data_IF_200303634606
#
_entry.id   IF_200303634606
#
_cell.length_a   1.000
_cell.length_b   1.000
_cell.length_c   1.000
_cell.angle_alpha   90.00
_cell.angle_beta   90.00
_cell.angle_gamma   90.00
#
_symmetry.space_group_name_H-M   'P 1'
#
loop_
_entity.id
_entity.type
_entity.pdbx_description
1 polymer ?
#
# COMPACT_ATOMS: atom_id res chain seq x y z
N UNK A 1 7.18 50.56 15.08
CA UNK A 1 6.57 49.80 16.36
C UNK A 1 5.75 49.04 15.39
N UNK A 2 6.14 47.37 15.09
CA UNK A 2 7.45 46.59 15.42
C UNK A 2 7.65 45.84 14.69
N UNK A 3 9.05 45.52 14.06
CA UNK A 3 8.88 44.04 13.50
C UNK A 3 9.05 42.79 14.00
N UNK A 4 9.32 41.90 13.47
CA UNK A 4 9.45 40.65 13.93
C UNK A 4 9.47 39.72 12.56
N UNK A 5 10.57 39.59 11.76
CA UNK A 5 11.66 38.95 11.69
C UNK A 5 11.60 37.73 11.45
N UNK A 6 12.01 37.25 10.08
CA UNK A 6 12.37 35.86 9.29
C UNK A 6 13.10 35.20 10.45
N UNK A 7 12.35 33.96 10.55
CA UNK A 7 13.23 32.50 11.24
C UNK A 7 13.77 31.86 10.27
N UNK A 8 14.75 31.76 10.25
CA UNK A 8 15.83 30.41 9.24
C UNK A 8 15.39 29.02 9.40
N UNK A 9 15.73 28.37 8.46
CA UNK A 9 15.46 27.29 8.48
C UNK A 9 17.13 26.62 8.66
N UNK A 10 17.14 26.44 9.81
CA UNK A 10 17.83 25.22 10.64
C UNK A 10 17.06 23.78 10.44
N UNK A 11 16.93 23.10 9.77
CA UNK A 11 16.48 21.57 10.25
C UNK A 11 17.72 21.07 9.85
N UNK A 12 18.71 21.15 10.73
CA UNK A 12 19.68 20.64 10.53
C UNK A 12 19.50 19.13 11.83
N UNK A 13 20.01 17.88 10.76
CA UNK A 13 20.48 16.72 11.92
C UNK A 13 19.94 15.77 13.06
N UNK A 14 18.52 16.64 12.95
CA UNK A 14 17.88 16.17 14.05
C UNK A 14 16.76 14.94 14.14
N UNK A 15 16.27 15.15 12.40
CA UNK A 15 15.57 14.09 11.65
C UNK A 15 16.49 12.87 11.39
N UNK A 16 17.78 12.79 11.12
CA UNK A 16 18.86 11.68 11.05
C UNK A 16 19.03 11.07 12.15
N UNK A 17 18.71 11.30 13.58
CA UNK A 17 19.06 10.85 14.38
C UNK A 17 17.91 9.61 15.26
N UNK A 18 16.78 10.35 15.18
CA UNK A 18 15.23 9.75 14.56
C UNK A 18 15.18 8.29 14.08
N UNK A 19 15.77 8.85 12.57
CA UNK A 19 15.64 7.43 11.56
C UNK A 19 16.72 6.65 11.84
N UNK A 20 17.41 6.52 12.69
CA UNK A 20 18.82 5.93 13.59
C UNK A 20 18.32 5.42 14.62
N UNK A 21 17.48 5.82 15.10
CA UNK A 21 17.29 5.23 16.31
C UNK A 21 15.97 4.14 15.92
N UNK A 22 15.34 4.46 14.67
CA UNK A 22 14.28 3.56 14.43
C UNK A 22 15.05 2.33 13.89
N UNK A 23 15.93 2.78 12.83
CA UNK A 23 16.68 1.71 11.87
C UNK A 23 17.34 0.34 13.01
N UNK A 24 18.30 1.24 14.46
CA UNK A 24 18.95 -0.07 15.04
C UNK A 24 17.94 -0.56 16.18
N UNK A 25 16.85 0.10 16.67
CA UNK A 25 15.63 -1.27 16.98
C UNK A 25 15.03 -1.97 16.38
N UNK A 26 14.97 -1.52 14.66
CA UNK A 26 14.75 -2.83 13.43
C UNK A 26 15.78 -3.57 13.38
N UNK A 27 16.98 -3.62 13.51
CA UNK A 27 17.86 -4.92 13.40
C UNK A 27 18.11 -5.22 14.86
N UNK A 28 17.54 -5.35 15.70
CA UNK A 28 17.32 -5.62 17.41
C UNK A 28 15.97 -6.48 16.79
N UNK A 29 15.09 -6.17 16.29
CA UNK A 29 14.06 -6.85 16.12
C UNK A 29 13.66 -8.23 15.32
N UNK A 30 14.63 -7.75 13.78
CA UNK A 30 15.05 -8.27 12.92
C UNK A 30 15.54 -9.44 13.24
N UNK A 31 16.52 -9.72 14.49
CA UNK A 31 17.15 -10.72 15.32
C UNK A 31 16.39 -12.04 15.92
N UNK A 32 15.19 -11.34 16.45
CA UNK A 32 14.56 -12.21 17.39
C UNK A 32 13.12 -12.85 16.55
N UNK A 33 13.04 -12.36 15.86
CA UNK A 33 11.90 -12.62 14.64
C UNK A 33 12.84 -14.18 13.66
N UNK A 34 13.92 -14.43 13.50
CA UNK A 34 14.71 -15.67 12.85
C UNK A 34 14.63 -16.82 13.55
N UNK A 35 14.27 -17.08 14.68
CA UNK A 35 13.63 -18.21 15.23
C UNK A 35 13.60 -19.52 14.92
N UNK A 36 12.65 -19.51 13.77
CA UNK A 36 12.40 -20.72 12.68
C UNK A 36 12.27 -19.62 11.02
N UNK A 37 13.82 -19.94 10.29
CA UNK A 37 14.02 -19.69 8.97
C UNK A 37 13.44 -21.38 8.89
N UNK A 38 12.16 -20.93 7.87
CA UNK A 38 11.83 -22.28 7.40
C UNK A 38 12.45 -22.43 6.17
N UNK A 39 13.38 -23.40 5.71
CA UNK A 39 14.12 -23.71 4.75
C UNK A 39 13.21 -23.63 3.59
N UNK A 40 13.54 -22.97 2.78
CA UNK A 40 12.90 -23.02 1.19
C UNK A 40 13.90 -24.11 0.37
N UNK A 41 13.81 -25.59 1.04
CA UNK A 41 14.21 -26.50 0.76
C UNK A 41 14.70 -26.76 -0.65
N UNK A 42 15.65 -26.57 -1.32
CA UNK A 42 16.38 -26.85 -2.55
C UNK A 42 15.78 -28.65 -2.75
N UNK A 43 15.75 -28.75 -4.06
CA UNK A 43 15.65 -29.77 -4.90
C UNK A 43 16.25 -31.19 -3.86
N UNK A 44 15.29 -32.37 -3.58
CA UNK A 44 15.72 -33.87 -4.31
C UNK A 44 14.87 -34.39 -4.89
N UNK A 45 15.71 -34.97 -5.92
CA UNK A 45 15.30 -35.99 -7.24
C UNK A 45 14.40 -36.90 -7.05
N UNK A 46 13.27 -37.20 -7.12
CA UNK A 46 12.19 -38.07 -7.59
C UNK A 46 12.89 -38.38 -8.92
N UNK A 47 12.80 -39.93 -8.56
CA UNK A 47 13.80 -40.97 -9.95
C UNK A 47 12.75 -40.89 -11.32
N UNK A 48 13.37 -40.75 -12.10
CA UNK A 48 13.04 -41.57 -13.76
C UNK A 48 11.92 -42.50 -13.73
N UNK A 49 10.87 -42.28 -14.18
CA UNK A 49 10.25 -43.22 -15.30
C UNK A 49 8.88 -42.04 -16.40
N UNK A 50 9.40 -42.33 -16.92
CA UNK A 50 8.46 -42.36 -18.75
C UNK A 50 6.97 -41.49 -18.36
N UNK A 51 7.09 -40.18 -19.30
CA UNK A 51 6.17 -39.62 -20.19
C UNK A 51 6.59 -39.14 -20.75
N UNK A 52 6.56 -39.20 -21.65
CA UNK A 52 7.24 -38.35 -23.29
C UNK A 52 6.50 -38.27 -23.87
N UNK A 53 5.23 -37.37 -24.11
CA UNK A 53 4.39 -36.08 -24.76
C UNK A 53 3.65 -35.85 -24.12
N UNK A 54 3.60 -34.42 -24.45
CA UNK A 54 2.91 -33.26 -24.51
C UNK A 54 3.45 -32.47 -23.81
N UNK A 55 3.99 -30.98 -24.71
CA UNK A 55 3.54 -29.68 -24.30
C UNK A 55 4.88 -28.58 -24.88
N UNK A 56 4.44 -28.70 -26.17
CA UNK A 56 5.72 -28.23 -27.25
C UNK A 56 5.23 -26.83 -28.01
N UNK A 57 4.42 -26.06 -27.21
CA UNK A 57 3.66 -24.71 -27.91
C UNK A 57 4.01 -23.69 -26.73
N UNK A 58 3.43 -23.93 -25.15
CA UNK A 58 4.02 -22.67 -24.62
C UNK A 58 5.63 -22.44 -23.75
N UNK A 59 6.50 -22.63 -24.68
CA UNK A 59 7.96 -22.27 -24.04
C UNK A 59 8.61 -21.28 -25.00
N UNK A 60 8.05 -20.96 -25.91
CA UNK A 60 8.66 -19.82 -27.26
C UNK A 60 7.79 -18.53 -26.63
N UNK A 61 7.08 -18.28 -25.83
CA UNK A 61 6.28 -16.95 -25.68
C UNK A 61 7.40 -16.54 -24.39
N UNK A 62 8.24 -16.96 -23.57
CA UNK A 62 8.48 -16.69 -22.46
C UNK A 62 9.84 -16.30 -22.79
N UNK A 63 10.71 -16.75 -24.13
CA UNK A 63 11.89 -16.50 -24.39
C UNK A 63 11.73 -15.04 -25.25
N UNK A 64 10.83 -14.74 -25.60
CA UNK A 64 10.81 -13.52 -26.26
C UNK A 64 10.93 -12.20 -25.24
N UNK A 65 10.03 -12.40 -23.91
CA UNK A 65 9.93 -11.36 -23.07
C UNK A 65 11.42 -11.68 -22.21
N UNK A 66 11.73 -12.61 -21.92
CA UNK A 66 13.45 -12.70 -21.15
C UNK A 66 14.55 -12.47 -22.31
N UNK A 67 14.39 -12.01 -23.49
CA UNK A 67 15.42 -11.52 -24.38
C UNK A 67 15.09 -9.59 -24.25
N UNK A 68 13.88 -9.27 -24.11
CA UNK A 68 13.21 -7.85 -24.04
C UNK A 68 13.94 -6.95 -22.78
N UNK A 69 14.07 -7.76 -21.52
CA UNK A 69 14.41 -7.38 -20.72
C UNK A 69 16.14 -6.79 -20.32
N UNK A 70 16.85 -7.94 -21.36
CA UNK A 70 18.28 -7.61 -21.62
C UNK A 70 18.87 -6.39 -22.02
N UNK A 71 17.91 -5.16 -22.89
CA UNK A 71 18.31 -4.25 -23.56
C UNK A 71 17.58 -2.54 -22.74
N UNK A 72 17.24 -3.13 -21.45
CA UNK A 72 17.23 -1.84 -20.59
C UNK A 72 18.74 -1.35 -19.95
N UNK A 73 19.20 -0.65 -20.75
CA UNK A 73 20.37 0.28 -20.45
C UNK A 73 20.28 0.44 -19.26
N UNK A 74 20.76 0.36 -18.08
CA UNK A 74 20.63 1.59 -16.67
C UNK A 74 20.66 2.96 -17.23
N UNK A 75 19.71 3.45 -18.15
CA UNK A 75 19.68 4.94 -17.60
C UNK A 75 19.60 5.46 -16.23
N UNK A 76 19.66 5.91 -15.23
CA UNK A 76 20.35 6.67 -13.79
C UNK A 76 18.89 7.38 -14.14
N UNK A 77 17.86 6.97 -13.65
CA UNK A 77 16.68 7.50 -13.22
C UNK A 77 16.96 8.87 -12.34
N UNK A 78 16.44 9.75 -13.04
CA UNK A 78 16.79 11.20 -12.34
C UNK A 78 16.22 11.30 -11.23
N UNK A 79 16.73 11.45 -9.68
CA UNK A 79 16.68 11.68 -8.45
C UNK A 79 15.21 12.17 -8.20
N UNK A 80 14.26 11.61 -7.66
CA UNK A 80 12.86 11.85 -7.45
C UNK A 80 12.72 13.35 -7.53
N UNK A 81 13.15 13.99 -6.89
CA UNK A 81 12.62 15.23 -6.53
C UNK A 81 12.76 16.47 -8.34
N UNK A 82 13.12 16.10 -9.29
CA UNK A 82 13.55 16.60 -10.39
C UNK A 82 12.20 16.48 -11.56
N UNK A 83 11.40 16.00 -11.01
CA UNK A 83 10.07 16.00 -11.72
C UNK A 83 8.98 16.09 -11.34
N UNK A 84 8.30 16.77 -9.84
CA UNK A 84 7.63 16.98 -9.24
C UNK A 84 6.72 18.70 -9.09
N UNK A 85 7.52 19.44 -9.86
CA UNK A 85 7.05 20.64 -9.53
C UNK A 85 5.74 21.40 -9.98
N UNK A 86 5.27 20.90 -11.14
CA UNK A 86 4.30 21.23 -11.87
C UNK A 86 2.99 20.31 -12.24
N UNK A 87 3.13 19.17 -11.25
CA UNK A 87 2.30 18.19 -11.66
C UNK A 87 0.88 18.87 -10.53
N UNK A 88 -0.25 19.20 -11.12
CA UNK A 88 -1.40 19.03 -10.17
C UNK A 88 -1.06 18.04 -9.24
N UNK A 89 -1.74 18.55 -8.04
CA UNK A 89 -1.39 17.39 -6.79
C UNK A 89 -2.81 16.70 -6.71
N UNK A 90 -2.49 15.84 -7.60
CA UNK A 90 -4.45 14.79 -7.66
C UNK A 90 -3.97 13.89 -6.39
N UNK A 91 -4.43 14.55 -5.58
CA UNK A 91 -5.29 13.63 -4.27
C UNK A 91 -6.31 12.95 -4.70
N UNK A 92 -5.99 11.76 -5.49
CA UNK A 92 -7.16 10.94 -6.15
C UNK A 92 -6.69 9.34 -5.95
N UNK A 93 -7.72 8.48 -5.09
CA UNK A 93 -7.24 7.35 -4.72
C UNK A 93 -6.97 6.50 -6.03
N UNK A 94 -5.97 5.53 -6.24
CA UNK A 94 -5.74 4.33 -6.65
C UNK A 94 -6.90 4.29 -7.43
N UNK A 95 -7.50 3.56 -6.70
CA UNK A 95 -8.87 2.55 -7.06
C UNK A 95 -9.85 3.64 -7.71
N UNK A 96 -9.80 4.61 -7.42
CA UNK A 96 -10.64 5.62 -8.44
C UNK A 96 -10.58 5.81 -10.00
N UNK A 97 -9.23 5.45 -10.35
CA UNK A 97 -8.51 5.53 -11.50
C UNK A 97 -9.61 4.07 -12.34
N UNK A 98 -9.25 2.96 -11.78
CA UNK A 98 -9.88 2.02 -12.00
C UNK A 98 -11.28 1.71 -12.61
N UNK A 99 -12.43 2.66 -12.04
CA UNK A 99 -13.39 3.06 -12.46
C UNK A 99 -13.97 3.98 -13.67
N UNK A 100 -12.82 4.30 -13.94
CA UNK A 100 -13.15 5.20 -15.44
C UNK A 100 -12.80 4.22 -16.44
N UNK A 101 -13.84 4.86 -17.59
CA UNK A 101 -13.79 3.61 -19.14
C UNK A 101 -12.47 4.15 -19.71
N UNK A 102 -11.30 3.39 -20.11
CA UNK A 102 -9.77 3.18 -20.41
C UNK A 102 -9.61 4.09 -21.33
N UNK A 103 -10.36 5.13 -21.71
CA UNK A 103 -9.82 6.05 -22.68
C UNK A 103 -9.25 7.44 -21.63
N UNK A 104 -10.46 7.43 -20.86
CA UNK A 104 -10.50 8.22 -19.75
C UNK A 104 -9.28 8.30 -19.03
N UNK A 105 -9.18 6.98 -18.29
CA UNK A 105 -8.28 6.68 -17.35
C UNK A 105 -7.02 6.64 -18.22
N UNK A 106 -6.50 6.32 -19.21
CA UNK A 106 -5.37 6.52 -20.05
C UNK A 106 -5.08 8.03 -20.18
N UNK A 107 -5.71 8.84 -20.44
CA UNK A 107 -6.21 10.08 -20.55
C UNK A 107 -5.26 10.94 -19.38
N UNK A 108 -6.10 10.03 -18.50
CA UNK A 108 -5.67 10.89 -17.31
C UNK A 108 -4.47 11.10 -16.23
N UNK A 109 -3.93 9.59 -16.24
CA UNK A 109 -2.56 9.44 -16.08
C UNK A 109 -1.49 9.60 -17.18
N UNK A 110 -1.64 9.73 -18.31
CA UNK A 110 -0.44 10.76 -18.81
C UNK A 110 -0.49 11.91 -19.21
N UNK A 111 -1.28 12.44 -19.07
CA UNK A 111 -1.59 14.02 -18.65
C UNK A 111 -1.22 14.41 -17.30
N UNK A 112 -1.69 14.15 -16.21
CA UNK A 112 -2.12 14.52 -14.76
C UNK A 112 -0.95 13.95 -13.99
N UNK A 113 -0.72 12.80 -14.28
CA UNK A 113 0.48 11.67 -13.34
C UNK A 113 1.68 12.02 -13.86
N UNK A 114 1.26 11.80 -15.13
CA UNK A 114 2.84 11.37 -16.03
C UNK A 114 3.38 12.73 -16.49
N UNK A 115 2.42 14.00 -16.63
CA UNK A 115 2.97 15.36 -17.10
C UNK A 115 3.11 15.74 -18.27
N UNK A 116 3.19 14.81 -19.30
CA UNK A 116 2.75 14.68 -20.65
C UNK A 116 1.87 15.90 -21.22
N UNK A 117 2.69 16.17 -22.49
CA UNK A 117 1.92 17.29 -23.56
C UNK A 117 0.61 16.54 -24.47
N UNK A 118 -0.23 17.20 -24.29
CA UNK A 118 -1.41 16.89 -25.17
C UNK A 118 -1.25 16.46 -26.74
N UNK A 119 -0.17 16.46 -27.18
CA UNK A 119 0.37 16.16 -28.29
C UNK A 119 1.29 14.55 -27.84
N UNK A 120 1.69 14.38 -27.00
CA UNK A 120 2.76 13.45 -26.44
C UNK A 120 1.54 12.34 -26.05
N UNK A 121 0.57 12.78 -25.60
CA UNK A 121 -0.80 11.82 -24.62
C UNK A 121 -1.40 11.11 -26.05
N UNK A 122 -1.72 11.89 -27.01
CA UNK A 122 -2.45 11.73 -28.23
C UNK A 122 -1.89 10.56 -29.10
N UNK A 123 -0.50 10.73 -29.01
CA UNK A 123 0.32 10.06 -29.93
C UNK A 123 0.23 8.21 -29.28
N UNK A 124 0.50 8.00 -28.16
CA UNK A 124 0.30 6.62 -27.48
C UNK A 124 -0.92 6.10 -27.27
N UNK A 125 -1.88 7.06 -27.44
CA UNK A 125 -3.36 6.84 -27.46
C UNK A 125 -3.92 6.29 -28.95
N UNK A 126 -3.44 6.62 -30.36
CA UNK A 126 -3.69 6.37 -31.19
C UNK A 126 -5.18 7.63 -31.44
N UNK A 127 -4.74 8.66 -30.77
CA UNK A 127 -5.99 9.64 -31.14
C UNK A 127 -5.91 10.91 -30.92
N UNK A 128 -6.63 11.87 -31.29
CA UNK A 128 -6.68 13.81 -31.74
C UNK A 128 -6.52 14.22 -30.79
N UNK A 129 -6.04 15.08 -30.69
CA UNK A 129 -5.68 16.29 -29.67
C UNK A 129 -6.80 16.39 -28.74
N UNK A 130 -7.71 16.84 -30.02
CA UNK A 130 -9.26 17.35 -29.39
C UNK A 130 -9.75 16.02 -28.62
N UNK A 131 -9.65 14.79 -29.39
CA UNK A 131 -10.44 13.48 -28.57
C UNK A 131 -9.44 13.13 -26.72
N UNK A 132 -8.30 13.19 -26.97
CA UNK A 132 -7.64 13.55 -25.79
C UNK A 132 -8.16 14.58 -24.69
N UNK A 133 -8.62 15.80 -25.30
CA UNK A 133 -9.14 17.15 -24.33
C UNK A 133 -10.23 16.48 -24.12
N UNK A 134 -11.37 16.22 -24.97
CA UNK A 134 -12.47 15.82 -24.48
C UNK A 134 -12.84 14.75 -23.53
N UNK A 135 -11.33 13.19 -23.31
CA UNK A 135 -11.56 12.34 -22.69
C UNK A 135 -10.73 12.76 -20.82
N UNK A 136 -9.78 13.75 -21.06
CA UNK A 136 -9.67 14.52 -20.00
C UNK A 136 -10.78 15.41 -18.83
N UNK A 137 -11.26 16.13 -20.00
CA UNK A 137 -12.29 16.65 -19.34
C UNK A 137 -13.59 15.70 -18.16
N UNK A 138 -13.86 14.92 -19.37
CA UNK A 138 -14.79 13.81 -19.03
C UNK A 138 -14.64 12.53 -17.45
N UNK A 139 -13.23 12.41 -17.71
CA UNK A 139 -12.06 11.89 -16.48
C UNK A 139 -11.82 12.43 -15.50
N UNK A 140 -11.61 13.43 -15.29
CA UNK A 140 -11.11 14.40 -14.23
C UNK A 140 -13.11 14.48 -13.48
N UNK A 141 -14.10 15.08 -14.59
CA UNK A 141 -15.54 15.08 -14.12
C UNK A 141 -15.84 13.70 -13.10
N UNK A 142 -15.58 12.73 -13.28
CA UNK A 142 -15.69 11.42 -13.05
C UNK A 142 -14.87 11.10 -11.58
N UNK A 143 -13.99 11.56 -11.64
CA UNK A 143 -12.32 11.14 -10.41
C UNK A 143 -13.14 11.62 -9.75
N UNK A 144 -13.82 13.66 -9.88
CA UNK A 144 -14.19 14.10 -8.55
C UNK A 144 -15.60 13.69 -8.38
N UNK A 145 -16.74 13.13 -8.93
CA UNK A 145 -17.52 12.40 -8.52
C UNK A 145 -16.97 11.24 -7.64
N UNK A 146 -16.52 10.72 -8.40
CA UNK A 146 -15.96 9.34 -7.01
C UNK A 146 -15.09 9.72 -5.95
N UNK A 147 -14.07 10.46 -6.13
CA UNK A 147 -13.90 11.74 -4.35
C UNK A 147 -14.54 12.09 -3.89
N UNK A 148 -15.77 12.68 -4.23
CA UNK A 148 -17.39 13.09 -3.62
C UNK A 148 -17.84 11.80 -3.30
N UNK A 149 -18.18 10.55 -3.92
CA UNK A 149 -18.84 9.35 -2.97
C UNK A 149 -18.29 9.35 -2.06
N UNK A 150 -19.62 9.76 -1.20
CA UNK A 150 -19.81 9.23 -0.12
C UNK A 150 -19.24 7.90 0.54
N UNK A 151 -18.07 7.28 1.07
CA UNK A 151 -18.22 6.14 1.59
C UNK A 151 -19.52 5.98 2.64
N UNK A 152 -19.79 4.77 1.64
CA UNK A 152 -21.71 4.49 2.51
C UNK A 152 -20.74 4.37 4.47
N UNK A 153 -21.53 4.25 4.93
CA UNK A 153 -21.29 4.10 7.11
C UNK A 153 -20.41 3.34 6.97
N UNK A 154 -19.61 3.71 7.94
CA UNK A 154 -18.43 2.91 8.11
C UNK A 154 -19.04 1.58 8.65
N UNK A 155 -18.21 0.30 7.81
CA UNK A 155 -18.85 -1.10 8.93
C UNK A 155 -18.20 -0.96 10.61
N UNK A 156 -19.38 -1.52 11.28
CA UNK A 156 -19.40 -1.10 12.47
C UNK A 156 -18.56 -2.38 13.39
N UNK A 157 -17.95 -3.40 12.75
CA UNK A 157 -17.09 -4.06 13.30
C UNK A 157 -15.79 -3.54 13.15
N UNK A 158 -15.07 -2.90 12.03
CA UNK A 158 -14.27 -2.30 11.97
C UNK A 158 -13.60 -1.10 13.37
N UNK A 159 -15.29 -0.49 13.81
CA UNK A 159 -15.18 0.41 14.97
C UNK A 159 -14.55 -0.72 15.85
N UNK A 160 -15.80 -1.84 16.24
CA UNK A 160 -15.31 -2.87 17.10
C UNK A 160 -13.93 -3.02 17.07
N UNK A 161 -12.96 -3.27 16.12
CA UNK A 161 -11.74 -4.04 16.15
C UNK A 161 -10.99 -2.68 16.98
N UNK A 162 -11.43 -1.44 16.57
CA UNK A 162 -10.81 -0.29 16.91
C UNK A 162 -10.51 -0.05 18.53
N UNK A 163 -12.10 -0.06 19.37
CA UNK A 163 -12.33 -0.31 20.46
C UNK A 163 -11.40 -1.39 20.85
N UNK A 164 -11.52 -2.36 20.85
CA UNK A 164 -10.89 -3.96 21.45
C UNK A 164 -9.38 -4.09 21.62
N UNK A 165 -8.70 -3.14 20.60
CA UNK A 165 -7.60 -3.14 20.57
C UNK A 165 -6.35 -2.27 21.16
N UNK A 166 -7.57 -0.79 21.28
CA UNK A 166 -7.02 0.05 22.35
C UNK A 166 -7.84 -0.03 23.74
N UNK A 167 -8.70 -1.08 23.94
CA UNK A 167 -8.99 -1.87 25.51
C UNK A 167 -7.96 -2.93 25.63
N UNK A 168 -6.90 -3.54 25.11
CA UNK A 168 -5.85 -4.16 24.51
C UNK A 168 -6.81 -5.48 25.21
N UNK A 169 -7.55 -5.74 24.24
CA UNK A 169 -7.82 -6.93 24.30
C UNK A 169 -7.69 -8.20 23.23
N UNK A 170 -6.70 -8.52 23.63
CA UNK A 170 -6.27 -9.44 22.80
C UNK A 170 -6.57 -10.63 22.06
N UNK A 171 -7.54 -11.26 23.61
CA UNK A 171 -8.17 -12.66 23.74
C UNK A 171 -9.64 -12.56 22.70
N UNK A 172 -10.16 -11.22 22.74
CA UNK A 172 -11.26 -10.89 21.83
C UNK A 172 -11.28 -10.51 20.08
N UNK A 173 -10.24 -9.52 20.13
CA UNK A 173 -9.49 -9.89 19.03
C UNK A 173 -8.88 -11.26 18.40
N UNK A 174 -8.50 -12.24 18.69
CA UNK A 174 -8.41 -13.36 18.32
C UNK A 174 -9.61 -14.46 18.03
N UNK A 175 -10.65 -13.96 19.06
CA UNK A 175 -11.87 -14.61 19.00
C UNK A 175 -12.59 -13.96 17.51
N UNK A 176 -12.22 -12.80 17.07
CA UNK A 176 -13.16 -12.40 15.96
C UNK A 176 -12.13 -12.94 14.19
N UNK A 177 -11.12 -13.68 14.42
CA UNK A 177 -10.64 -14.52 13.29
C UNK A 177 -10.55 -15.53 13.07
N UNK A 178 -11.36 -15.96 11.56
CA UNK A 178 -11.60 -17.28 10.97
C UNK A 178 -10.51 -18.45 11.51
N UNK A 179 -10.84 -19.25 11.38
CA UNK A 179 -9.64 -20.42 11.42
C UNK A 179 -8.75 -20.48 10.21
N UNK A 180 -9.69 -20.36 8.90
CA UNK A 180 -9.13 -20.09 7.70
C UNK A 180 -8.16 -18.75 7.44
N UNK A 181 -8.06 -17.53 8.22
CA UNK A 181 -8.04 -16.25 7.92
C UNK A 181 -6.57 -16.23 6.91
N UNK A 182 -6.68 -15.47 6.74
CA UNK A 182 -4.93 -15.03 5.94
C UNK A 182 -4.45 -13.27 6.41
N UNK A 183 -3.22 -13.75 6.73
CA UNK A 183 -2.77 -12.25 7.24
C UNK A 183 -1.40 -12.05 6.06
N UNK A 184 -1.45 -11.06 5.22
CA UNK A 184 -0.72 -9.99 4.97
C UNK A 184 0.09 -8.79 5.92
N UNK A 185 1.26 -9.09 6.12
CA UNK A 185 2.15 -8.26 6.61
C UNK A 185 2.71 -7.48 5.45
N UNK A 186 2.53 -6.59 4.86
CA UNK A 186 2.98 -5.78 3.58
C UNK A 186 4.55 -5.92 3.49
N UNK A 187 4.74 -6.23 2.15
CA UNK A 187 6.00 -6.53 1.92
C UNK A 187 6.59 -7.46 2.65
N UNK A 188 7.03 -7.95 3.65
CA UNK A 188 7.24 -8.90 4.62
C UNK A 188 6.87 -10.33 4.44
N UNK A 189 5.90 -10.25 4.60
CA UNK A 189 5.31 -11.71 4.87
C UNK A 189 3.97 -12.39 4.96
N UNK A 190 3.41 -13.66 4.80
CA UNK A 190 2.40 -13.90 4.40
C UNK A 190 1.74 -14.90 5.51
N UNK A 191 0.96 -15.05 6.58
CA UNK A 191 0.57 -16.07 7.02
C UNK A 191 -0.71 -16.60 6.97
N UNK A 192 -1.10 -17.98 7.01
CA UNK A 192 -2.95 -18.56 7.11
C UNK A 192 -3.02 -19.06 8.00
N UNK A 193 -4.18 -19.58 8.58
CA UNK A 193 -5.39 -20.38 8.72
C UNK A 193 -4.38 -20.36 10.61
N UNK A 194 -4.30 -20.89 11.47
CA UNK A 194 -3.76 -21.34 12.69
C UNK A 194 -2.51 -19.89 13.33
N UNK A 195 -1.63 -19.90 12.29
CA UNK A 195 -0.45 -18.95 12.26
C UNK A 195 -0.93 -17.54 12.23
N UNK A 196 -1.73 -17.22 11.61
CA UNK A 196 -2.73 -15.85 12.36
C UNK A 196 -3.04 -15.73 13.91
N UNK A 197 -2.82 -16.38 14.30
CA UNK A 197 -3.48 -16.04 15.91
C UNK A 197 -1.88 -15.46 16.34
N UNK A 198 -0.94 -15.76 16.05
CA UNK A 198 0.46 -15.02 17.05
C UNK A 198 0.55 -13.54 16.70
N UNK A 199 -0.24 -13.13 15.59
CA UNK A 199 -0.08 -11.84 15.17
C UNK A 199 -1.00 -10.73 16.16
N UNK A 200 -1.86 -11.00 17.18
CA UNK A 200 -1.95 -10.32 18.25
C UNK A 200 -0.79 -11.02 19.51
N UNK A 201 -0.56 -11.61 19.67
CA UNK A 201 0.94 -11.73 20.44
C UNK A 201 1.39 -10.78 20.29
N UNK A 202 2.21 -10.75 19.14
CA UNK A 202 3.15 -9.28 18.72
C UNK A 202 2.50 -8.13 19.27
N UNK A 203 1.55 -7.75 18.94
CA UNK A 203 0.81 -6.57 19.09
C UNK A 203 0.61 -6.24 20.59
N UNK A 204 0.60 -7.26 21.79
CA UNK A 204 0.68 -7.38 22.45
C UNK A 204 2.23 -6.29 23.60
N UNK A 205 2.98 -7.00 22.48
CA UNK A 205 4.40 -6.65 23.02
C UNK A 205 4.74 -4.90 22.48
N UNK A 206 4.40 -4.85 21.02
CA UNK A 206 4.84 -3.52 20.00
C UNK A 206 3.94 -2.40 20.61
N UNK A 207 1.84 -2.74 20.96
CA UNK A 207 1.98 -1.53 20.79
C UNK A 207 1.37 -0.43 22.22
N UNK A 208 2.61 -0.99 23.14
CA UNK A 208 2.54 -0.50 24.45
C UNK A 208 4.07 0.13 24.49
N UNK A 209 4.81 -0.63 23.81
CA UNK A 209 6.50 0.02 23.48
C UNK A 209 6.35 1.17 22.16
N UNK A 210 5.17 1.60 21.55
CA UNK A 210 5.41 2.15 20.35
C UNK A 210 3.96 3.20 21.04
N UNK A 211 2.94 3.28 22.01
CA UNK A 211 1.85 3.99 22.08
C UNK A 211 0.86 3.73 21.40
N UNK A 212 0.67 2.63 20.33
CA UNK A 212 -0.05 2.82 19.10
C UNK A 212 -1.55 2.77 19.94
N UNK A 213 -2.11 3.64 18.90
CA UNK A 213 -3.90 4.12 19.61
C UNK A 213 -4.27 4.07 17.60
N UNK A 214 -5.52 2.67 18.28
CA UNK A 214 -6.10 2.69 16.96
C UNK A 214 -7.63 3.60 16.74
N UNK A 215 -7.87 3.74 15.49
CA UNK A 215 -8.83 4.75 15.40
C UNK A 215 -9.79 3.70 13.91
N UNK A 216 -10.78 3.84 14.05
CA UNK A 216 -11.76 3.53 12.43
C UNK A 216 -12.28 5.03 11.66
N UNK A 217 -12.16 4.49 10.31
CA UNK A 217 -12.46 5.62 9.77
C UNK A 217 -12.18 4.95 8.24
N UNK A 218 -11.90 5.92 7.06
CA UNK A 218 -11.34 6.11 6.24
C UNK A 218 -9.87 5.92 5.74
N UNK A 219 -9.59 5.31 5.13
CA UNK A 219 -8.33 6.09 4.47
C UNK A 219 -8.47 5.82 2.58
N UNK A 220 -8.25 7.15 2.05
CA UNK A 220 -8.69 7.27 0.89
C UNK A 220 -10.08 6.68 -0.04
N UNK A 221 -11.43 6.41 1.03
CA UNK A 221 -12.74 5.89 1.09
C UNK A 221 -12.75 4.49 1.25
N UNK A 222 -11.46 3.70 1.52
CA UNK A 222 -11.53 2.53 1.87
C UNK A 222 -12.00 1.85 3.68
N UNK A 223 -12.68 1.31 4.11
CA UNK A 223 -12.70 0.94 5.36
C UNK A 223 -11.13 0.74 6.15
N UNK A 224 -10.91 0.94 7.16
CA UNK A 224 -9.73 1.16 7.33
C UNK A 224 -9.39 1.06 9.40
N UNK A 225 -8.32 0.53 9.92
CA UNK A 225 -8.14 0.87 11.25
C UNK A 225 -6.89 1.67 11.12
N UNK A 226 -7.06 2.75 10.90
CA UNK A 226 -5.48 3.51 11.43
C UNK A 226 -4.58 3.71 12.50
N UNK A 227 -3.70 3.29 12.78
CA UNK A 227 -2.72 3.12 13.72
C UNK A 227 -2.10 4.52 13.85
N UNK A 228 -2.07 5.13 14.71
CA UNK A 228 -1.36 6.36 15.16
C UNK A 228 -0.18 6.25 16.36
N UNK A 229 0.95 6.78 16.14
CA UNK A 229 2.33 7.02 17.33
C UNK A 229 1.76 8.37 17.54
N UNK A 230 1.27 8.55 18.53
CA UNK A 230 0.92 10.01 19.14
C UNK A 230 -0.40 10.49 17.90
N UNK A 231 0.33 11.89 17.31
CA UNK A 231 -0.77 12.52 16.88
C UNK A 231 0.04 12.24 15.20
N UNK A 232 0.69 11.28 14.73
CA UNK A 232 0.77 10.68 13.58
C UNK A 232 0.49 10.00 13.40
N UNK A 233 -0.32 9.19 11.86
CA UNK A 233 -0.81 8.16 11.10
C UNK A 233 0.59 7.43 10.83
N UNK A 234 0.75 6.40 11.44
CA UNK A 234 2.06 5.75 11.35
C UNK A 234 1.40 4.58 10.03
N UNK A 235 0.26 3.73 10.06
CA UNK A 235 0.11 3.13 9.52
C UNK A 235 -1.52 2.60 9.27
N UNK A 236 -1.64 1.99 8.71
CA UNK A 236 -3.26 1.19 8.59
C UNK A 236 -3.22 0.15 8.50
N UNK A 237 -4.53 -0.76 9.15
CA UNK A 237 -4.74 -2.06 9.02
C UNK A 237 -6.18 -2.16 7.71
N UNK A 238 -6.20 -3.13 6.78
CA UNK A 238 -7.22 -3.53 6.28
C UNK A 238 -7.62 -4.65 6.60
N UNK A 239 -9.61 -4.63 6.75
CA UNK A 239 -9.96 -5.97 7.32
C UNK A 239 -11.26 -6.92 6.13
N UNK A 240 -10.76 -7.78 5.89
CA UNK A 240 -11.95 -8.39 5.04
C UNK A 240 -12.69 -9.82 6.06
N UNK A 241 -13.97 -8.97 5.76
CA UNK A 241 -15.19 -10.23 6.43
C UNK A 241 -15.97 -10.66 5.67
N UNK A 242 -16.22 -11.84 6.54
CA UNK A 242 -17.37 -12.85 6.37
C UNK A 242 -18.07 -13.41 7.01
N UNK A 243 -19.45 -13.59 7.14
CA UNK A 243 -20.18 -14.18 8.02
C UNK A 243 -20.01 -13.37 10.17
N UNK A 244 -19.39 -12.30 9.56
CA UNK A 244 -18.92 -11.86 10.74
C UNK A 244 -17.27 -12.01 11.38
N UNK A 245 -16.63 -13.16 11.03
CA UNK A 245 -15.38 -13.45 11.04
C UNK A 245 -14.83 -12.56 10.15
N UNK A 246 -13.13 -12.00 10.44
CA UNK A 246 -12.29 -11.85 9.70
C UNK A 246 -12.21 -12.86 9.18
N UNK A 247 -11.45 -12.92 7.93
CA UNK A 247 -10.90 -13.56 7.24
C UNK A 247 -9.62 -13.20 6.45
N UNK A 248 -9.65 -11.82 6.60
CA UNK A 248 -8.15 -11.54 5.41
C UNK A 248 -7.91 -9.90 6.60
N UNK A 249 -6.52 -9.67 6.69
CA UNK A 249 -5.87 -8.79 7.71
C UNK A 249 -4.69 -8.28 6.27
N UNK A 250 -4.75 -7.30 6.42
CA UNK A 250 -3.68 -6.90 5.48
C UNK A 250 -3.52 -5.33 6.43
N UNK A 251 -1.72 -5.54 6.80
CA UNK A 251 -1.12 -5.17 7.90
C UNK A 251 0.21 -4.04 7.14
N UNK A 252 0.01 -2.98 7.19
CA UNK A 252 0.75 -1.98 6.73
C UNK A 252 1.92 -1.60 7.14
N UNK A 253 2.25 -2.15 8.59
CA UNK A 253 3.08 -1.82 10.01
C UNK A 253 4.56 -1.38 9.03
N UNK A 254 4.87 -2.63 8.19
CA UNK A 254 6.16 -2.46 7.15
C UNK A 254 6.89 -1.68 5.95
N UNK A 255 5.42 -1.31 5.42
CA UNK A 255 5.47 -0.16 4.55
C UNK A 255 5.06 1.62 5.37
N UNK A 256 5.35 2.21 6.09
CA UNK A 256 5.33 3.43 6.97
C UNK A 256 4.44 4.26 5.77
N UNK A 257 5.62 4.54 4.59
CA UNK A 257 5.58 5.60 3.48
C UNK A 257 4.19 5.70 3.07
N UNK A 258 3.25 4.66 3.04
CA UNK A 258 1.98 4.55 2.42
C UNK A 258 0.79 5.49 3.58
N UNK A 259 1.32 5.93 4.24
CA UNK A 259 0.39 7.02 5.37
C UNK A 259 0.94 8.21 5.37
N UNK A 260 1.88 8.68 4.22
CA UNK A 260 2.86 9.77 4.10
C UNK A 260 1.89 10.74 3.74
N UNK A 261 0.85 10.26 2.55
CA UNK A 261 -0.04 11.02 1.36
C UNK A 261 -1.41 10.36 1.86
N UNK A 262 -1.83 9.37 2.86
CA UNK A 262 -3.14 8.79 3.07
C UNK A 262 -3.82 10.15 3.33
N UNK A 263 -4.97 10.08 2.95
CA UNK A 263 -6.03 10.98 3.30
C UNK A 263 -6.51 10.17 4.39
N UNK A 264 -7.03 10.40 5.63
CA UNK A 264 -7.69 9.84 6.86
C UNK A 264 -9.11 10.68 7.06
N UNK A 265 -9.76 9.76 7.16
CA UNK A 265 -11.23 10.66 7.69
C UNK A 265 -11.55 9.50 8.41
N UNK A 266 -12.13 10.03 9.70
CA UNK A 266 -12.43 9.63 10.91
C UNK A 266 -14.19 9.31 10.83
N UNK A 267 -14.65 8.35 11.09
CA UNK A 267 -16.18 7.79 11.08
C UNK A 267 -16.83 8.43 12.26
#
# INVERSE_FOLDING_TARGET
MTVIRRAELHVGVGRLEAEGAAVERYERLSVLIDGDAVPLAHGRRCSRSSDARRRTVGQQHLRRVSAATSCLQREELPEPEAFVDDLPELDVPLAAFVTLPTTQRSAVILKDVLGLSLEETAAPMNSSVPAVKSALTRGRANLERVGRADHGPLDPRVRRYAELFNARDWDALRALLSEEARLELVSRSRREGRAVREYFGRYAEVAPAEALRAEAGFVDGAPVVAMWRGEVLAYFVRLGWLDGEIVDVRDSYFVPYIALEAHFSGA
#
